data_IF_921881315333
#
_entry.id   IF_921881315333
#
_cell.length_a   1.000
_cell.length_b   1.000
_cell.length_c   1.000
_cell.angle_alpha   90.00
_cell.angle_beta   90.00
_cell.angle_gamma   90.00
#
_symmetry.space_group_name_H-M   'P 1'
#
loop_
_entity.id
_entity.type
_entity.pdbx_description
1 polymer ?
#
# COMPACT_ATOMS: atom_id res chain seq x y z
N UNK A 1 8.48 10.81 -6.25
CA UNK A 1 7.30 9.91 -6.28
C UNK A 1 6.77 9.55 -5.22
N UNK A 2 5.90 8.96 -4.48
CA UNK A 2 5.66 8.23 -3.32
C UNK A 2 5.28 7.09 -3.99
N UNK A 3 6.32 6.23 -3.07
CA UNK A 3 6.48 4.78 -3.11
C UNK A 3 5.72 3.96 -2.38
N UNK A 4 4.83 2.38 -1.99
CA UNK A 4 4.93 1.93 -1.08
C UNK A 4 5.66 0.58 -1.64
N UNK A 5 6.32 -0.06 -0.81
CA UNK A 5 6.36 -1.41 -1.14
C UNK A 5 5.74 -2.35 -0.32
N UNK A 6 5.10 -3.68 -1.10
CA UNK A 6 4.13 -4.24 0.10
C UNK A 6 4.87 -5.23 0.71
N UNK A 7 6.06 -5.77 0.25
CA UNK A 7 7.13 -6.59 1.17
C UNK A 7 7.88 -5.80 2.51
N UNK A 8 7.52 -4.16 2.48
CA UNK A 8 8.29 -3.71 3.81
C UNK A 8 7.14 -3.73 4.92
N UNK A 9 5.61 -3.95 4.70
CA UNK A 9 4.82 -3.98 5.38
C UNK A 9 5.07 -5.72 6.02
N UNK A 10 5.91 -6.15 5.63
CA UNK A 10 6.23 -7.70 6.24
C UNK A 10 5.22 -8.76 5.10
N UNK A 11 4.49 -8.78 4.15
CA UNK A 11 3.78 -9.62 3.40
C UNK A 11 4.73 -10.27 2.25
N UNK A 12 4.09 -11.07 2.24
CA UNK A 12 4.91 -12.22 0.74
C UNK A 12 4.40 -11.56 -0.66
N UNK A 13 5.04 -10.13 -0.60
CA UNK A 13 4.19 -10.07 -1.97
C UNK A 13 5.07 -8.83 -2.60
N UNK A 14 5.55 -9.01 -3.63
CA UNK A 14 6.69 -7.80 -4.17
C UNK A 14 5.63 -6.59 -5.24
N UNK A 15 4.30 -6.61 -4.43
CA UNK A 15 3.54 -5.39 -4.66
C UNK A 15 4.49 -4.12 -4.69
N UNK A 16 4.42 -3.16 -5.89
CA UNK A 16 5.03 -1.77 -5.46
C UNK A 16 4.06 -0.98 -6.10
N UNK A 17 3.65 0.09 -5.52
CA UNK A 17 2.46 0.99 -5.57
C UNK A 17 3.29 2.57 -5.52
N UNK A 18 2.82 3.18 -6.90
CA UNK A 18 2.84 4.41 -6.41
C UNK A 18 2.54 5.27 -7.21
N UNK A 19 2.33 6.82 -6.20
CA UNK A 19 1.05 7.46 -6.91
C UNK A 19 2.30 9.07 -6.22
N UNK A 20 1.33 10.30 -6.62
CA UNK A 20 1.60 11.92 -6.57
C UNK A 20 1.38 12.28 -5.11
N UNK A 21 0.84 11.92 -4.37
CA UNK A 21 0.39 11.40 -2.86
C UNK A 21 0.09 10.36 -1.91
N UNK A 22 -0.02 10.37 -0.88
CA UNK A 22 0.08 9.43 0.05
C UNK A 22 -1.51 8.87 -0.25
N UNK A 23 -2.35 9.78 -0.59
CA UNK A 23 -3.90 9.01 -1.08
C UNK A 23 -4.38 8.73 -2.55
N UNK A 24 -3.29 8.97 -2.73
CA UNK A 24 -2.94 7.98 -4.00
C UNK A 24 -2.73 6.81 -4.37
N UNK A 25 -1.52 6.92 -2.97
CA UNK A 25 -1.13 5.04 -2.75
C UNK A 25 -1.75 4.63 -2.09
N UNK A 26 -2.28 5.04 -0.85
CA UNK A 26 -3.27 4.06 -0.16
C UNK A 26 -4.98 3.97 -1.16
N UNK A 27 -5.24 4.90 -2.05
CA UNK A 27 -6.38 4.17 -2.57
C UNK A 27 -5.72 2.95 -3.41
N UNK A 28 -4.51 3.15 -4.30
CA UNK A 28 -4.24 1.74 -5.44
C UNK A 28 -4.04 0.67 -4.07
N UNK A 29 -3.44 0.73 -3.40
CA UNK A 29 -3.14 -0.32 -1.98
C UNK A 29 -4.03 -0.98 -1.81
N UNK A 30 -5.38 -0.09 -1.27
CA UNK A 30 -6.89 -0.57 -0.80
C UNK A 30 -7.02 -1.88 -1.98
N UNK A 31 -7.14 -0.66 -3.41
CA UNK A 31 -7.75 -1.93 -4.48
C UNK A 31 -6.49 -3.07 -4.65
N UNK A 32 -5.38 -2.93 -5.00
CA UNK A 32 -4.30 -3.72 -4.78
C UNK A 32 -5.18 -5.43 -3.66
N UNK A 33 -4.83 -4.90 -2.55
CA UNK A 33 -5.45 -5.42 -1.15
C UNK A 33 -6.67 -6.52 -1.63
N UNK A 34 -7.65 -5.99 -2.52
CA UNK A 34 -8.68 -6.32 -2.69
C UNK A 34 -9.20 -7.37 -3.95
N UNK A 35 -8.09 -6.59 -4.91
CA UNK A 35 -8.35 -7.54 -6.42
C UNK A 35 -7.30 -8.96 -6.29
N UNK A 36 -6.24 -8.49 -5.89
CA UNK A 36 -4.86 -9.60 -6.01
C UNK A 36 -5.47 -10.31 -4.40
N UNK A 37 -5.63 -9.70 -3.35
CA UNK A 37 -5.59 -10.71 -2.41
C UNK A 37 -6.81 -11.17 -1.92
N UNK A 38 -7.85 -10.52 -2.04
CA UNK A 38 -9.64 -10.82 -1.65
C UNK A 38 -9.57 -10.00 0.05
N UNK A 39 -8.77 -8.96 -0.15
CA UNK A 39 -8.99 -8.49 1.52
C UNK A 39 -8.99 -6.91 1.69
N UNK A 40 -10.04 -6.94 2.07
CA UNK A 40 -10.33 -5.21 2.49
C UNK A 40 -9.41 -4.91 3.38
N UNK A 41 -9.21 -3.56 3.50
CA UNK A 41 -8.26 -3.34 3.88
C UNK A 41 -8.88 -2.56 4.99
N UNK A 42 -8.37 -2.88 6.33
CA UNK A 42 -8.76 -2.36 7.54
C UNK A 42 -7.98 -1.01 8.25
N UNK A 43 -8.69 -0.18 8.76
CA UNK A 43 -7.98 1.29 9.72
C UNK A 43 -6.69 0.76 9.55
N UNK A 44 -6.16 -0.14 10.36
CA UNK A 44 -5.08 -0.91 11.16
C UNK A 44 -4.22 -1.36 9.84
N UNK A 45 -4.60 -2.19 8.79
CA UNK A 45 -3.44 -1.96 8.01
C UNK A 45 -3.06 -0.80 7.18
N UNK A 46 -4.20 0.21 7.62
CA UNK A 46 -4.74 1.30 6.36
C UNK A 46 -3.01 1.97 7.17
N UNK A 47 -3.07 2.64 8.68
CA UNK A 47 -2.35 2.56 8.90
C UNK A 47 -1.11 2.70 9.38
N UNK A 48 -0.39 1.28 9.44
CA UNK A 48 0.21 0.62 9.14
C UNK A 48 1.18 1.08 7.83
N UNK A 49 0.31 0.86 6.84
CA UNK A 49 0.36 0.84 5.20
C UNK A 49 1.38 2.41 5.12
N UNK A 50 0.70 3.10 5.55
CA UNK A 50 0.52 4.81 5.52
C UNK A 50 1.89 5.15 5.64
N UNK A 51 2.39 4.57 7.11
CA UNK A 51 3.86 4.91 7.38
C UNK A 51 4.89 4.58 6.62
N UNK A 52 4.84 3.61 5.59
CA UNK A 52 5.83 2.71 5.07
C UNK A 52 5.91 3.46 3.85
N UNK A 53 4.42 4.63 3.45
CA UNK A 53 5.35 5.42 1.90
C UNK A 53 6.40 6.33 2.08
N UNK A 54 7.46 5.52 1.59
CA UNK A 54 8.56 6.45 1.11
C UNK A 54 8.84 7.49 -0.03
N UNK A 55 9.37 8.52 -0.33
CA UNK A 55 9.90 9.45 -1.74
C UNK A 55 10.54 8.98 -2.08
N UNK A 56 11.14 8.80 -3.55
CA UNK A 56 12.06 8.08 -4.25
C UNK A 56 12.23 9.01 -5.52
#
# INVERSE_FOLDING_TARGET
MKTLHCRDAGYDCDGVIRGNSDEEVMGQAAQHAREVHGVEATPEMSAQLKNLIREE
#
